data_IF_245116993588
#
_entry.id   IF_245116993588
#
_cell.length_a   1.000
_cell.length_b   1.000
_cell.length_c   1.000
_cell.angle_alpha   90.00
_cell.angle_beta   90.00
_cell.angle_gamma   90.00
#
_symmetry.space_group_name_H-M   'P 1'
#
loop_
_entity.id
_entity.type
_entity.pdbx_description
1 polymer ?
#
# COMPACT_ATOMS: atom_id res chain seq x y z
N UNK A 1 11.66 -27.54 17.82
CA UNK A 1 10.18 -28.64 18.00
C UNK A 1 10.05 -28.46 16.17
N UNK A 2 9.57 -29.52 15.97
CA UNK A 2 8.62 -29.12 14.73
C UNK A 2 8.19 -28.05 14.20
N UNK A 3 6.87 -27.71 15.19
CA UNK A 3 6.28 -25.99 15.59
C UNK A 3 6.81 -24.96 15.28
N UNK A 4 8.10 -24.99 16.27
CA UNK A 4 9.06 -23.57 15.85
C UNK A 4 9.52 -23.64 14.86
N UNK A 5 9.76 -24.37 13.91
CA UNK A 5 10.18 -24.50 12.25
C UNK A 5 9.25 -23.82 12.00
N UNK A 6 7.74 -24.49 11.76
CA UNK A 6 6.88 -23.98 10.75
C UNK A 6 6.38 -22.49 10.79
N UNK A 7 6.43 -22.52 12.74
CA UNK A 7 5.94 -20.72 13.02
C UNK A 7 6.73 -19.77 12.40
N UNK A 8 8.42 -20.19 12.29
CA UNK A 8 9.48 -18.96 11.84
C UNK A 8 9.19 -19.17 10.00
N UNK A 9 8.66 -20.26 9.22
CA UNK A 9 8.54 -20.26 8.17
C UNK A 9 7.50 -19.53 7.90
N UNK A 10 6.74 -19.54 8.72
CA UNK A 10 5.22 -18.75 8.19
C UNK A 10 5.59 -17.18 8.41
N UNK A 11 6.26 -16.58 9.50
CA UNK A 11 6.40 -15.70 9.59
C UNK A 11 7.60 -14.95 8.13
N UNK A 12 8.44 -15.70 8.55
CA UNK A 12 8.90 -15.30 6.62
C UNK A 12 8.11 -15.20 5.47
N UNK A 13 7.49 -15.88 5.29
CA UNK A 13 6.63 -15.45 4.22
C UNK A 13 5.94 -14.71 4.34
N UNK A 14 5.36 -13.95 5.49
CA UNK A 14 4.15 -12.91 5.76
C UNK A 14 5.19 -12.08 5.19
N UNK A 15 6.30 -11.80 5.82
CA UNK A 15 6.81 -10.95 5.84
C UNK A 15 7.32 -10.29 4.46
N UNK A 16 7.57 -11.41 3.65
CA UNK A 16 8.20 -11.17 1.70
C UNK A 16 6.62 -10.76 1.65
N UNK A 17 5.51 -11.22 1.72
CA UNK A 17 4.24 -11.10 1.16
C UNK A 17 3.97 -9.61 1.47
N UNK A 18 4.38 -9.37 2.96
CA UNK A 18 3.64 -7.78 3.14
C UNK A 18 4.60 -6.77 2.68
N UNK A 19 6.23 -7.10 2.16
CA UNK A 19 7.16 -6.22 1.30
C UNK A 19 6.57 -6.10 -0.42
N UNK A 20 6.27 -6.99 -0.53
CA UNK A 20 5.16 -6.88 -1.91
C UNK A 20 4.15 -6.75 -2.47
N UNK A 21 3.25 -6.29 -0.86
CA UNK A 21 1.95 -5.44 -0.96
C UNK A 21 2.90 -3.97 -0.74
N UNK A 22 3.80 -3.65 -0.62
CA UNK A 22 4.25 -2.08 -0.42
C UNK A 22 4.42 -1.74 -1.99
N UNK A 23 5.35 -2.50 -2.80
CA UNK A 23 5.42 -2.05 -4.04
C UNK A 23 4.11 -2.21 -5.18
N UNK A 24 3.69 -2.94 -4.67
CA UNK A 24 1.97 -2.76 -5.51
C UNK A 24 1.28 -1.55 -4.83
N UNK A 25 1.25 -1.15 -3.47
CA UNK A 25 0.55 0.33 -2.97
C UNK A 25 1.16 1.52 -3.99
N UNK A 26 2.42 1.06 -4.17
CA UNK A 26 3.37 2.51 -4.46
C UNK A 26 3.18 2.41 -5.50
N UNK A 27 3.04 1.45 -6.69
CA UNK A 27 2.60 1.70 -8.08
C UNK A 27 0.85 1.96 -8.16
N UNK A 28 0.20 1.83 -7.31
CA UNK A 28 -1.22 2.13 -6.95
C UNK A 28 -1.13 3.25 -6.71
N UNK A 29 -0.53 4.37 -6.11
CA UNK A 29 0.08 5.63 -5.51
C UNK A 29 0.41 6.42 -7.04
N UNK A 30 1.61 5.76 -7.59
CA UNK A 30 1.66 6.38 -8.64
C UNK A 30 0.30 6.61 -9.79
N UNK A 31 -0.34 5.47 -10.28
CA UNK A 31 -1.01 5.51 -10.77
C UNK A 31 -1.93 6.24 -10.78
N UNK A 32 -2.69 6.70 -9.28
CA UNK A 32 -3.81 7.40 -8.65
C UNK A 32 -3.00 8.61 -8.69
N UNK A 33 -2.22 9.43 -8.53
CA UNK A 33 -1.80 10.48 -8.76
C UNK A 33 -1.82 11.11 -10.59
N UNK A 34 -0.87 9.89 -11.60
CA UNK A 34 -1.14 10.58 -13.02
C UNK A 34 -2.61 10.60 -13.30
N UNK A 35 -3.44 9.86 -12.68
CA UNK A 35 -4.94 9.68 -13.02
C UNK A 35 -5.23 11.27 -12.43
N UNK A 36 -5.02 11.66 -11.52
CA UNK A 36 -5.58 12.90 -10.59
C UNK A 36 -4.84 14.07 -11.53
N UNK A 37 -3.52 14.09 -11.95
CA UNK A 37 -2.86 14.84 -12.64
C UNK A 37 -3.93 15.38 -14.33
N UNK A 38 -4.27 14.42 -14.60
CA UNK A 38 -5.20 14.48 -16.72
C UNK A 38 -6.48 15.12 -16.11
N UNK A 39 -7.06 14.78 -14.53
CA UNK A 39 -8.20 15.48 -14.62
C UNK A 39 -8.30 16.56 -14.22
N UNK A 40 -7.12 17.23 -13.20
CA UNK A 40 -6.95 18.55 -13.32
C UNK A 40 -6.30 19.49 -14.12
N UNK A 41 -5.65 19.12 -15.34
CA UNK A 41 -5.18 19.39 -16.58
C UNK A 41 -7.10 19.68 -17.10
N UNK A 42 -7.38 18.82 -17.52
CA UNK A 42 -9.10 19.10 -18.06
C UNK A 42 -10.28 20.14 -17.29
N UNK A 43 -9.78 19.65 -16.21
CA UNK A 43 -10.88 20.44 -15.06
C UNK A 43 -10.49 22.23 -15.30
N UNK A 44 -8.97 22.63 -15.77
CA UNK A 44 -8.58 23.63 -16.12
C UNK A 44 -8.49 24.29 -17.16
N UNK A 45 -9.04 23.20 -18.32
CA UNK A 45 -9.97 23.73 -19.67
C UNK A 45 -11.02 23.69 -19.61
N UNK A 46 -12.36 23.70 -18.86
CA UNK A 46 -12.99 23.21 -18.52
C UNK A 46 -13.73 22.09 -18.76
N UNK A 47 -13.31 20.77 -18.96
CA UNK A 47 -13.49 19.65 -19.67
C UNK A 47 -13.82 18.71 -18.89
N UNK A 48 -14.01 19.07 -17.69
CA UNK A 48 -13.82 18.08 -16.73
C UNK A 48 -15.19 18.96 -15.70
N UNK A 49 -16.03 18.41 -14.62
CA UNK A 49 -16.38 19.19 -13.42
C UNK A 49 -15.96 18.95 -12.06
N UNK A 50 -16.00 19.50 -11.03
CA UNK A 50 -15.35 19.47 -10.02
C UNK A 50 -15.45 18.32 -9.28
N UNK A 51 -16.89 17.76 -9.58
CA UNK A 51 -17.28 16.74 -8.69
C UNK A 51 -16.02 14.96 -9.35
N UNK A 52 -15.65 14.91 -10.42
CA UNK A 52 -14.50 14.61 -10.84
C UNK A 52 -13.36 14.92 -10.64
N UNK A 53 -12.97 15.85 -10.47
CA UNK A 53 -11.62 15.88 -9.80
C UNK A 53 -11.79 15.70 -8.09
N UNK A 54 -12.75 16.33 -7.45
CA UNK A 54 -12.87 15.77 -5.72
C UNK A 54 -12.96 14.11 -5.81
N UNK A 55 -13.47 13.67 -6.78
CA UNK A 55 -13.51 12.01 -7.08
C UNK A 55 -11.96 11.50 -6.86
N UNK A 56 -11.17 12.04 -7.85
CA UNK A 56 -9.99 11.99 -8.08
C UNK A 56 -8.81 11.98 -7.11
N UNK A 57 -9.30 13.09 -6.70
CA UNK A 57 -8.68 13.28 -5.11
C UNK A 57 -8.91 12.31 -4.09
N UNK A 58 -9.85 11.83 -3.97
CA UNK A 58 -10.17 11.05 -2.94
C UNK A 58 -9.54 9.58 -3.27
N UNK A 59 -9.37 9.40 -4.91
CA UNK A 59 -9.00 7.93 -4.78
C UNK A 59 -7.87 8.12 -4.34
N UNK A 60 -6.72 9.04 -4.88
CA UNK A 60 -5.28 9.45 -4.30
C UNK A 60 -5.30 9.44 -3.09
N UNK A 61 -6.21 10.18 -2.27
CA UNK A 61 -5.88 10.17 -0.80
C UNK A 61 -6.22 8.80 0.12
N UNK A 62 -6.78 7.48 -1.04
CA UNK A 62 -7.10 6.28 -0.04
C UNK A 62 -5.93 5.31 -0.82
N UNK A 63 -5.31 5.92 -1.97
CA UNK A 63 -4.15 5.22 -2.63
C UNK A 63 -3.07 5.45 -1.53
N UNK A 64 -2.92 6.75 -1.22
CA UNK A 64 -1.91 6.97 -0.33
C UNK A 64 -1.93 6.11 1.52
N UNK A 65 -3.47 6.51 1.49
CA UNK A 65 -3.86 4.97 3.07
C UNK A 65 -3.33 3.83 2.72
N UNK A 66 -3.64 3.34 1.28
CA UNK A 66 -3.58 1.73 1.06
C UNK A 66 -1.87 1.83 1.65
N UNK A 67 -0.99 2.44 0.98
CA UNK A 67 0.48 2.14 0.87
C UNK A 67 0.97 2.13 2.24
N UNK A 68 0.42 3.13 3.18
CA UNK A 68 0.25 3.56 4.53
C UNK A 68 -0.15 2.55 5.31
N UNK A 69 -0.96 1.97 5.09
CA UNK A 69 -1.40 0.31 5.81
C UNK A 69 -0.02 -1.10 5.32
N UNK A 70 0.25 -0.74 4.01
CA UNK A 70 0.85 -1.79 3.65
C UNK A 70 1.95 -1.97 4.37
N UNK A 71 2.47 -0.65 4.74
CA UNK A 71 3.95 -0.36 5.39
C UNK A 71 3.78 -0.55 6.92
N UNK A 72 2.61 0.01 7.72
CA UNK A 72 2.22 -0.65 8.44
C UNK A 72 2.49 -2.34 8.99
N UNK A 73 1.79 -3.17 8.32
CA UNK A 73 1.66 -4.52 7.77
C UNK A 73 2.63 -5.05 7.93
N UNK A 74 3.65 -4.64 7.08
CA UNK A 74 5.02 -4.78 6.94
C UNK A 74 6.09 -4.51 8.43
N UNK A 75 5.71 -3.77 9.26
CA UNK A 75 6.50 -3.33 10.38
C UNK A 75 6.06 -4.65 11.51
N UNK A 76 4.60 -5.20 11.17
CA UNK A 76 3.86 -5.88 12.07
C UNK A 76 4.58 -7.25 11.70
N UNK A 77 4.77 -7.71 10.52
CA UNK A 77 5.04 -9.13 10.15
C UNK A 77 6.93 -8.96 10.42
N UNK A 78 7.29 -7.60 11.00
CA UNK A 78 8.66 -7.81 10.89
C UNK A 78 8.98 -8.59 12.60
N UNK A 79 8.01 -7.56 13.32
CA UNK A 79 7.62 -7.79 14.88
C UNK A 79 7.32 -9.20 15.52
N UNK A 80 6.97 -9.81 14.56
CA UNK A 80 6.37 -11.34 14.21
C UNK A 80 7.35 -12.45 13.93
N UNK A 81 7.64 -12.25 13.53
CA UNK A 81 9.40 -12.44 12.52
C UNK A 81 10.37 -12.68 13.75
N UNK A 82 10.61 -11.41 14.53
CA UNK A 82 11.45 -11.16 15.38
C UNK A 82 11.06 -12.45 16.78
N UNK A 83 9.36 -12.04 17.11
CA UNK A 83 8.99 -12.95 18.02
C UNK A 83 8.98 -14.25 17.92
N UNK A 84 8.96 -14.45 16.93
CA UNK A 84 9.09 -16.06 16.63
C UNK A 84 10.94 -17.07 16.58
N UNK A 85 11.65 -16.14 16.14
CA UNK A 85 12.86 -15.95 16.23
C UNK A 85 13.95 -15.83 17.52
N UNK A 86 13.15 -15.29 18.84
CA UNK A 86 13.14 -15.48 19.55
C UNK A 86 13.85 -13.69 19.77
N UNK A 87 14.48 -12.83 18.91
CA UNK A 87 14.73 -11.75 18.70
C UNK A 87 14.01 -10.15 19.26
#
# INVERSE_FOLDING_TARGET
TQQARNEIGAAQRNLQVAEKRIAVAEQGVRQAKQSLHITEQRYREGLEKTSDLLDREAMFTNAKLRLLKAKHDFQLAVSQLNFATGQ
#
